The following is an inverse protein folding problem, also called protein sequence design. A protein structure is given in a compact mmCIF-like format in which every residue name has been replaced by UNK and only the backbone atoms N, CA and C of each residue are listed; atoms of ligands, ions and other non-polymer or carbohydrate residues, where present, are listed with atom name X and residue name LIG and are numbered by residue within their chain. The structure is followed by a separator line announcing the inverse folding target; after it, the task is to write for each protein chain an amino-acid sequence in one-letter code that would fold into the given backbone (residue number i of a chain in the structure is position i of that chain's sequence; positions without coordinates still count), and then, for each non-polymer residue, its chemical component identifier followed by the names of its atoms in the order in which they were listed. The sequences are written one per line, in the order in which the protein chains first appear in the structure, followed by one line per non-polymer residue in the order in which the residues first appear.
data_IF_463109747436
#
_entry.id   IF_463109747436
#
_cell.length_a   1.000
_cell.length_b   1.000
_cell.length_c   1.000
_cell.angle_alpha   90.00
_cell.angle_beta   90.00
_cell.angle_gamma   90.00
#
_symmetry.space_group_name_H-M   'P 1'
#
loop_
_entity.id
_entity.type
_entity.pdbx_description
1 polymer ?
#
# COMPACT_ATOMS: atom_id res chain seq x y z
N UNK A 1 -38.79 67.94 44.35
CA UNK A 1 -39.42 67.00 43.52
C UNK A 1 -38.73 66.99 42.15
N UNK A 2 -37.48 66.54 41.80
CA UNK A 2 -37.36 66.38 40.69
C UNK A 2 -37.69 65.23 39.69
N UNK A 3 -37.80 66.05 38.72
CA UNK A 3 -38.30 65.28 37.15
C UNK A 3 -37.58 64.64 36.50
N UNK A 4 -36.60 62.96 36.68
CA UNK A 4 -35.76 62.17 35.94
C UNK A 4 -36.67 62.08 34.19
N UNK A 5 -35.89 62.71 33.28
CA UNK A 5 -35.98 62.47 31.95
C UNK A 5 -35.39 61.29 31.87
N UNK A 6 -35.69 59.86 31.17
CA UNK A 6 -35.48 58.80 30.54
C UNK A 6 -35.02 58.90 29.04
N UNK A 7 -33.69 58.96 28.84
CA UNK A 7 -32.88 58.86 27.40
C UNK A 7 -33.13 57.36 26.98
N UNK A 8 -33.88 56.82 25.73
CA UNK A 8 -33.49 55.92 25.54
C UNK A 8 -32.37 56.05 24.79
N UNK A 9 -31.15 54.50 25.32
CA UNK A 9 -29.78 54.39 24.19
C UNK A 9 -30.47 53.72 23.20
N UNK A 10 -30.04 53.94 22.54
CA UNK A 10 -30.82 53.90 20.69
C UNK A 10 -29.33 52.53 20.44
N UNK A 11 -29.04 51.41 20.83
CA UNK A 11 -27.75 50.80 20.31
C UNK A 11 -27.78 50.57 18.82
N UNK A 12 -26.99 51.34 17.90
CA UNK A 12 -26.99 50.96 16.78
C UNK A 12 -25.94 50.07 16.17
N UNK A 13 -26.64 48.93 15.81
CA UNK A 13 -25.46 48.09 15.51
C UNK A 13 -25.58 48.18 14.08
N UNK A 14 -24.15 48.30 13.80
CA UNK A 14 -23.21 48.74 12.81
C UNK A 14 -22.87 47.64 12.20
N UNK A 15 -23.44 46.36 11.18
CA UNK A 15 -23.55 45.68 10.10
C UNK A 15 -22.30 46.31 9.02
N UNK A 16 -20.68 45.93 9.65
CA UNK A 16 -19.99 46.06 8.62
C UNK A 16 -19.57 44.58 7.58
N UNK A 17 -20.54 44.45 6.89
CA UNK A 17 -20.44 43.85 5.94
C UNK A 17 -19.55 44.01 4.65
N UNK A 18 -18.37 43.03 5.52
CA UNK A 18 -17.05 43.21 4.87
C UNK A 18 -17.51 42.11 3.88
N UNK A 19 -17.00 42.57 2.76
CA UNK A 19 -17.54 41.82 1.11
C UNK A 19 -16.15 41.35 1.16
N UNK A 20 -15.85 40.12 1.47
CA UNK A 20 -14.35 39.14 0.77
C UNK A 20 -14.90 38.59 -0.16
N UNK A 21 -13.71 39.24 -0.86
CA UNK A 21 -13.40 38.71 -2.14
C UNK A 21 -13.22 37.51 -2.87
N UNK A 22 -14.29 37.02 -3.51
CA UNK A 22 -13.81 35.71 -4.11
C UNK A 22 -13.18 35.79 -4.89
N UNK A 23 -11.53 34.89 -4.90
CA UNK A 23 -10.43 34.73 -5.35
C UNK A 23 -9.12 33.90 -5.04
N UNK A 24 -9.33 33.39 -3.46
CA UNK A 24 -8.57 32.30 -3.20
C UNK A 24 -8.42 30.88 -3.47
N UNK A 25 -7.44 30.74 -4.86
CA UNK A 25 -7.94 29.71 -5.13
C UNK A 25 -7.12 28.58 -4.33
N UNK A 26 -8.07 27.29 -4.21
CA UNK A 26 -7.52 26.16 -3.48
C UNK A 26 -6.34 25.65 -3.29
N UNK A 27 -5.33 25.96 -2.86
CA UNK A 27 -3.99 25.30 -3.21
C UNK A 27 -3.85 23.97 -2.80
N UNK A 28 -4.83 23.39 -2.66
CA UNK A 28 -4.63 21.46 -2.82
C UNK A 28 -5.17 21.41 -4.47
N UNK A 29 -6.36 22.35 -4.78
CA UNK A 29 -6.55 22.04 -6.14
C UNK A 29 -5.27 22.21 -7.33
N UNK A 30 -4.40 23.27 -7.10
CA UNK A 30 -3.01 23.36 -8.18
C UNK A 30 -2.18 22.51 -7.85
N UNK A 31 -1.83 21.84 -8.88
CA UNK A 31 -1.09 20.68 -9.36
C UNK A 31 0.83 21.21 -9.09
N UNK A 32 1.02 22.70 -9.07
CA UNK A 32 2.02 23.26 -9.37
C UNK A 32 2.47 23.37 -7.68
N UNK A 33 1.56 23.93 -6.68
CA UNK A 33 1.70 23.22 -5.28
C UNK A 33 2.10 22.48 -4.55
N UNK A 34 2.56 21.45 -5.31
CA UNK A 34 2.18 19.82 -4.68
C UNK A 34 4.02 20.11 -4.13
N UNK A 35 4.20 19.21 -2.84
CA UNK A 35 5.78 19.85 -2.67
C UNK A 35 5.43 21.19 -1.84
N UNK A 36 4.72 22.04 -2.13
CA UNK A 36 4.59 23.53 -1.13
C UNK A 36 3.24 23.60 -0.39
N UNK A 37 2.56 22.84 0.13
CA UNK A 37 1.10 23.10 0.47
C UNK A 37 1.11 22.07 1.47
N UNK A 38 0.69 21.96 2.65
CA UNK A 38 0.12 21.65 3.75
C UNK A 38 -1.36 20.66 3.45
N UNK A 39 -0.42 18.99 3.49
CA UNK A 39 -2.04 18.14 3.39
C UNK A 39 -2.25 17.67 4.45
N UNK A 40 -0.63 17.11 5.16
CA UNK A 40 -0.47 16.67 6.67
C UNK A 40 -1.26 17.41 7.64
N UNK A 41 -2.50 16.26 7.92
CA UNK A 41 -3.38 16.80 9.49
C UNK A 41 -2.68 17.06 10.72
N UNK A 42 -3.18 17.73 11.68
CA UNK A 42 -3.13 18.29 12.84
C UNK A 42 -3.18 16.91 13.49
N UNK A 43 -2.33 16.10 14.48
CA UNK A 43 -2.54 14.93 15.42
C UNK A 43 -2.02 15.48 16.50
N UNK A 44 -2.00 14.99 17.60
CA UNK A 44 -1.71 14.98 19.24
C UNK A 44 -0.22 14.09 19.20
N UNK A 45 -0.24 12.83 17.97
CA UNK A 45 0.51 12.20 17.55
C UNK A 45 1.98 13.45 16.68
N UNK A 46 3.22 13.56 17.18
CA UNK A 46 4.45 14.42 16.78
C UNK A 46 4.50 13.24 15.81
N UNK A 47 5.23 14.15 14.47
CA UNK A 47 5.90 12.95 13.40
C UNK A 47 7.32 12.16 13.69
N UNK A 48 7.66 12.73 14.74
CA UNK A 48 8.85 12.05 15.34
C UNK A 48 8.30 10.56 15.80
N UNK A 49 7.40 10.71 16.76
CA UNK A 49 6.39 9.74 17.54
C UNK A 49 5.75 8.60 16.62
N UNK A 50 5.24 9.07 15.56
CA UNK A 50 4.88 7.92 14.44
C UNK A 50 5.98 7.54 13.64
N UNK A 51 7.04 7.76 13.48
CA UNK A 51 8.01 8.03 12.66
C UNK A 51 8.88 6.30 13.65
N UNK A 52 8.88 6.22 14.81
CA UNK A 52 9.15 5.77 16.20
C UNK A 52 8.50 4.38 15.94
N UNK A 53 7.28 5.13 16.05
CA UNK A 53 6.28 3.32 16.22
C UNK A 53 6.19 3.04 14.93
N UNK A 54 6.37 3.52 13.08
CA UNK A 54 6.49 2.76 12.11
C UNK A 54 7.49 1.89 12.23
N UNK A 55 8.60 2.32 12.75
CA UNK A 55 9.95 1.63 12.79
C UNK A 55 10.00 0.10 13.46
N UNK A 56 8.95 0.33 14.06
CA UNK A 56 8.67 -1.09 15.73
C UNK A 56 8.01 -1.56 14.80
N UNK A 57 6.90 -1.75 14.03
CA UNK A 57 6.46 -2.31 13.08
C UNK A 57 7.09 -3.10 11.91
N UNK A 58 8.10 -2.14 11.78
CA UNK A 58 8.36 -2.08 10.26
C UNK A 58 9.70 -3.43 10.61
N UNK A 59 10.19 -3.54 11.94
CA UNK A 59 11.16 -4.35 12.48
C UNK A 59 10.35 -5.49 13.11
N UNK A 60 9.10 -5.72 12.93
CA UNK A 60 8.27 -6.78 13.52
C UNK A 60 7.90 -7.39 12.25
N UNK A 61 7.46 -6.72 11.07
CA UNK A 61 6.88 -7.35 9.71
C UNK A 61 8.24 -7.48 9.25
N UNK A 62 9.38 -7.30 9.15
CA UNK A 62 10.94 -7.58 8.42
C UNK A 62 11.27 -9.41 8.94
N UNK A 63 10.77 -9.46 10.46
CA UNK A 63 11.31 -10.67 11.05
C UNK A 63 10.53 -11.70 10.60
N UNK A 64 9.05 -11.31 10.60
CA UNK A 64 7.75 -12.42 10.52
C UNK A 64 7.56 -12.80 8.91
N UNK A 65 7.91 -11.53 7.83
CA UNK A 65 7.46 -11.71 6.44
C UNK A 65 8.80 -12.10 5.37
N UNK A 66 8.33 -12.79 4.81
CA UNK A 66 9.72 -13.17 3.43
C UNK A 66 10.05 -11.94 2.48
N UNK A 67 10.85 -11.35 3.16
CA UNK A 67 11.56 -10.15 2.63
C UNK A 67 11.91 -10.55 1.04
N UNK A 68 12.22 -10.32 -0.37
CA UNK A 68 12.79 -10.54 -1.18
C UNK A 68 14.08 -10.17 -0.84
N UNK A 69 15.16 -10.21 -1.57
CA UNK A 69 16.12 -9.79 -1.44
C UNK A 69 16.60 -9.50 -2.94
N UNK A 70 16.19 -9.84 -4.04
CA UNK A 70 16.91 -9.52 -4.85
C UNK A 70 17.30 -8.35 -5.81
N UNK A 71 18.74 -7.57 -5.61
CA UNK A 71 18.90 -6.35 -5.55
C UNK A 71 17.51 -5.57 -7.10
N UNK A 72 17.60 -6.43 -8.54
CA UNK A 72 17.49 -5.59 -9.35
C UNK A 72 15.67 -5.25 -9.02
N UNK A 73 15.41 -5.97 -8.40
CA UNK A 73 13.65 -6.18 -8.17
C UNK A 73 13.42 -5.00 -6.91
N UNK A 74 14.44 -4.81 -5.99
CA UNK A 74 13.96 -3.83 -4.84
C UNK A 74 14.60 -2.24 -5.56
N UNK A 75 15.55 -2.40 -6.31
CA UNK A 75 16.58 -1.15 -6.76
C UNK A 75 14.70 -0.58 -7.88
N UNK A 76 14.46 -1.61 -8.80
CA UNK A 76 13.33 -1.12 -9.46
C UNK A 76 12.12 -0.58 -8.88
N UNK A 77 11.38 -1.39 -7.62
CA UNK A 77 10.20 -0.63 -7.13
C UNK A 77 10.80 0.25 -5.75
N UNK A 78 11.81 0.44 -5.41
CA UNK A 78 12.51 1.42 -5.13
C UNK A 78 12.66 2.99 -5.51
N UNK A 79 12.90 2.78 -7.13
CA UNK A 79 12.89 3.51 -8.03
C UNK A 79 11.19 4.20 -8.12
N UNK A 80 10.43 3.52 -8.75
CA UNK A 80 9.25 3.71 -8.84
C UNK A 80 8.68 4.78 -7.61
N UNK A 81 8.97 3.96 -6.36
CA UNK A 81 8.29 4.70 -5.44
C UNK A 81 9.20 5.80 -4.55
N UNK A 82 10.17 6.33 -4.90
CA UNK A 82 11.12 7.66 -4.60
C UNK A 82 10.54 8.81 -5.95
N UNK A 83 10.29 8.28 -7.29
CA UNK A 83 10.01 8.66 -8.32
C UNK A 83 8.48 9.85 -8.09
N UNK A 84 7.79 8.81 -7.33
CA UNK A 84 6.03 9.24 -6.86
C UNK A 84 6.69 10.62 -5.51
N UNK A 85 7.57 9.74 -4.62
CA UNK A 85 7.80 10.43 -3.42
C UNK A 85 8.54 12.16 -3.92
N UNK A 86 9.45 12.15 -4.49
CA UNK A 86 9.99 13.54 -4.75
C UNK A 86 8.49 14.21 -5.40
N UNK A 87 7.83 13.53 -6.39
CA UNK A 87 7.08 14.12 -6.97
C UNK A 87 5.79 14.64 -6.00
N UNK A 88 5.44 14.53 -4.79
CA UNK A 88 4.82 14.28 -3.85
C UNK A 88 4.99 15.44 -2.49
N UNK A 89 3.79 15.88 -1.51
CA UNK A 89 3.80 16.10 -0.36
C UNK A 89 4.27 15.30 0.21
N UNK A 90 4.93 14.47 0.54
CA UNK A 90 5.93 13.79 1.61
C UNK A 90 6.99 14.53 1.95
N UNK A 91 6.99 14.60 3.18
CA UNK A 91 8.66 15.60 4.09
C UNK A 91 8.83 14.36 4.81
N UNK A 92 8.68 13.37 4.99
CA UNK A 92 9.48 12.56 5.51
C UNK A 92 10.40 11.36 4.63
N UNK A 93 11.69 10.55 5.21
CA UNK A 93 12.67 9.76 3.69
C UNK A 93 11.16 8.45 3.81
N UNK A 94 11.07 7.81 2.26
CA UNK A 94 10.37 6.50 2.26
C UNK A 94 11.60 5.15 2.25
N UNK A 95 11.32 4.69 2.94
CA UNK A 95 11.88 3.17 2.98
C UNK A 95 11.05 2.49 2.39
N UNK A 96 11.54 1.48 1.45
CA UNK A 96 10.59 1.09 0.66
C UNK A 96 10.97 -0.89 0.60
N UNK A 97 10.37 -1.63 0.63
CA UNK A 97 10.54 -3.23 0.29
C UNK A 97 9.40 -3.54 -0.38
N UNK A 98 10.04 -4.86 -0.39
CA UNK A 98 9.07 -6.23 -1.30
C UNK A 98 8.84 -7.36 -0.84
N UNK A 99 7.71 -7.59 -0.31
CA UNK A 99 7.30 -8.88 0.38
C UNK A 99 7.19 -10.01 -0.83
N UNK A 100 7.68 -11.39 -0.88
CA UNK A 100 7.03 -12.64 -1.28
C UNK A 100 5.69 -12.94 -0.57
N UNK A 101 4.70 -12.34 -1.28
CA UNK A 101 3.22 -12.45 -0.90
C UNK A 101 2.40 -13.36 -2.59
N UNK A 102 1.82 -13.97 -2.31
CA UNK A 102 1.10 -14.07 -3.90
C UNK A 102 -0.10 -12.65 -3.65
N UNK A 103 -0.14 -12.15 -2.77
CA UNK A 103 -1.22 -11.39 -2.27
C UNK A 103 -0.85 -10.23 -3.39
N UNK A 104 -1.81 -10.16 -4.04
CA UNK A 104 -1.70 -8.20 -4.56
C UNK A 104 -2.20 -7.68 -3.23
N UNK A 105 -1.08 -6.66 -2.88
CA UNK A 105 -0.86 -5.59 -1.49
C UNK A 105 -0.07 -5.02 -1.31
N UNK A 106 -0.27 -4.37 -1.03
CA UNK A 106 1.36 -2.81 -0.63
C UNK A 106 0.39 -2.08 0.38
N UNK A 107 1.07 -1.57 1.28
CA UNK A 107 0.75 -1.07 2.35
C UNK A 107 1.97 0.48 2.80
N UNK A 108 1.90 1.39 3.33
CA UNK A 108 2.27 2.02 4.16
C UNK A 108 2.31 2.07 5.78
N UNK A 109 3.41 2.04 6.61
CA UNK A 109 3.48 2.31 7.72
C UNK A 109 3.13 3.86 7.92
N UNK A 110 3.24 3.90 9.24
CA UNK A 110 3.48 5.03 9.92
C UNK A 110 4.98 5.67 9.39
N UNK A 111 5.12 7.01 9.23
CA UNK A 111 6.44 7.12 9.47
C UNK A 111 7.53 6.72 8.11
N UNK A 112 6.79 6.45 7.04
CA UNK A 112 7.47 6.07 5.29
C UNK A 112 7.98 4.86 5.21
N UNK A 113 7.48 3.64 5.96
CA UNK A 113 7.87 2.37 5.24
C UNK A 113 6.93 1.67 4.47
N UNK A 114 7.02 1.55 3.34
CA UNK A 114 6.33 1.65 2.80
C UNK A 114 6.70 -0.42 1.99
N UNK A 115 5.65 -0.99 2.09
CA UNK A 115 5.53 -2.53 2.01
C UNK A 115 4.59 -2.82 0.53
N UNK A 116 5.86 -3.60 -0.74
CA UNK A 116 5.21 -3.87 -2.03
C UNK A 116 4.89 -5.58 -1.82
N UNK A 117 3.88 -6.08 -2.34
CA UNK A 117 3.88 -7.42 -2.55
C UNK A 117 4.45 -7.97 -3.38
N UNK A 118 5.15 -9.10 -3.73
CA UNK A 118 5.32 -9.98 -5.19
C UNK A 118 3.84 -9.59 -5.98
N UNK A 119 2.88 -10.29 -5.62
CA UNK A 119 1.24 -10.58 -5.84
C UNK A 119 1.02 -9.09 -7.16
N UNK A 120 1.16 -8.00 -6.53
CA UNK A 120 1.00 -6.94 -6.91
C UNK A 120 1.97 -6.56 -8.09
N UNK A 121 3.21 -6.35 -8.20
CA UNK A 121 3.50 -6.40 -9.32
C UNK A 121 3.78 -7.20 -10.46
N UNK A 122 3.11 -8.86 -10.18
CA UNK A 122 2.58 -10.21 -10.64
C UNK A 122 1.45 -9.44 -11.55
N UNK A 123 0.44 -8.43 -11.04
CA UNK A 123 -1.05 -8.76 -11.67
C UNK A 123 -1.09 -7.47 -12.28
N UNK A 124 0.07 -6.03 -12.08
CA UNK A 124 0.24 -5.09 -12.75
C UNK A 124 0.55 -5.52 -14.23
N UNK A 125 0.21 -4.50 -14.89
CA UNK A 125 0.44 -4.77 -16.73
C UNK A 125 1.13 -3.87 -16.94
N UNK A 126 0.96 -2.92 -15.98
CA UNK A 126 2.34 -1.92 -16.75
C UNK A 126 2.95 -0.59 -15.36
N UNK A 127 4.35 -0.13 -15.62
CA UNK A 127 4.70 0.43 -14.52
C UNK A 127 3.72 1.38 -13.69
N UNK A 128 2.66 2.56 -14.41
CA UNK A 128 1.95 3.25 -14.38
C UNK A 128 1.14 3.14 -12.99
N UNK A 129 0.70 1.38 -13.33
CA UNK A 129 -0.63 0.80 -12.17
C UNK A 129 0.38 0.70 -10.76
N UNK A 130 1.41 0.11 -10.88
CA UNK A 130 2.29 -0.05 -9.52
C UNK A 130 2.43 1.71 -8.89
N UNK A 131 2.66 2.30 -9.78
CA UNK A 131 2.62 3.70 -9.70
C UNK A 131 1.66 4.60 -9.07
N UNK A 132 0.45 3.98 -9.12
CA UNK A 132 -0.62 4.40 -8.61
C UNK A 132 -1.07 3.89 -7.41
N UNK A 133 -0.90 3.09 -7.63
CA UNK A 133 -0.56 2.42 -5.81
C UNK A 133 -0.20 2.73 -5.30
N UNK A 134 1.34 2.81 -5.53
CA UNK A 134 2.02 3.63 -4.52
C UNK A 134 2.22 4.91 -4.21
N UNK A 135 1.51 5.99 -5.07
CA UNK A 135 1.34 6.96 -4.95
C UNK A 135 -0.23 6.84 -3.91
N UNK A 136 -1.04 6.49 -4.00
CA UNK A 136 -2.26 6.58 -2.85
C UNK A 136 -1.64 6.13 -1.80
N UNK A 137 -0.41 5.29 -1.41
CA UNK A 137 -0.19 4.98 0.17
C UNK A 137 0.90 6.24 0.52
N UNK A 138 1.38 6.75 -0.29
CA UNK A 138 2.23 7.75 -0.10
C UNK A 138 1.44 8.95 0.15
N UNK A 139 0.28 9.10 -0.75
CA UNK A 139 -0.74 9.63 0.14
C UNK A 139 -1.31 9.82 1.37
N UNK A 140 -1.71 8.73 1.94
CA UNK A 140 -1.79 7.91 3.56
C UNK A 140 -0.85 8.89 4.26
N UNK A 141 0.53 8.47 3.83
CA UNK A 141 2.15 8.76 4.64
C UNK A 141 1.49 10.52 4.98
N UNK A 142 1.36 11.22 3.84
CA UNK A 142 1.96 12.58 3.48
C UNK A 142 0.74 13.07 4.16
N UNK A 143 -0.33 12.86 4.02
CA UNK A 143 -1.92 13.63 4.66
C UNK A 143 -1.64 13.04 6.40
N UNK A 144 -0.90 12.32 6.88
CA UNK A 144 -0.90 11.94 8.28
C UNK A 144 -2.15 11.12 8.46
N UNK A 145 -2.97 10.33 7.62
CA UNK A 145 -3.55 9.95 7.96
C UNK A 145 -3.71 8.85 9.26
N UNK A 146 -2.21 8.15 9.00
CA UNK A 146 -1.89 7.43 10.48
C UNK A 146 -2.02 7.67 11.81
N UNK A 147 -1.68 8.89 11.68
CA UNK A 147 -1.34 10.03 12.99
C UNK A 147 -2.38 10.33 13.36
N UNK A 148 -3.31 10.42 12.63
CA UNK A 148 -5.30 10.94 12.68
C UNK A 148 -5.42 9.62 13.76
N UNK A 149 -5.56 8.29 12.81
CA UNK A 149 -6.39 7.40 13.10
C UNK A 149 -5.55 7.10 14.88
N UNK A 150 -4.36 7.07 14.90
CA UNK A 150 -3.89 6.70 16.31
C UNK A 150 -4.79 8.06 17.36
N UNK A 151 -4.67 9.54 16.81
CA UNK A 151 -4.88 10.12 17.70
C UNK A 151 -7.11 9.85 17.97
N UNK A 152 -7.50 9.58 17.00
CA UNK A 152 -8.46 9.18 17.43
C UNK A 152 -8.83 8.05 18.45
N UNK A 153 -7.81 7.12 17.95
CA UNK A 153 -7.68 5.98 19.47
C UNK A 153 -7.49 6.44 20.48
N UNK A 154 -6.69 7.16 20.56
CA UNK A 154 -5.58 8.04 21.94
C UNK A 154 -6.84 8.47 22.71
N UNK A 155 -7.68 9.26 21.87
CA UNK A 155 -9.21 10.56 22.56
C UNK A 155 -10.24 9.54 22.93
N UNK A 156 -10.40 8.32 22.09
CA UNK A 156 -11.24 7.39 22.30
C UNK A 156 -10.90 6.92 23.82
N UNK A 157 -9.63 6.06 23.88
CA UNK A 157 -8.79 5.83 25.15
C UNK A 157 -9.05 6.53 26.34
N UNK A 158 -9.11 7.79 26.01
CA UNK A 158 -9.38 8.68 26.89
C UNK A 158 -10.73 8.90 27.56
N UNK A 159 -11.57 9.04 26.07
CA UNK A 159 -12.94 9.13 26.82
C UNK A 159 -14.09 7.76 27.06
N UNK A 160 -12.94 6.65 27.51
CA UNK A 160 -13.58 5.54 28.39
C UNK A 160 -12.96 5.40 29.73
N UNK A 161 -11.64 6.86 30.36
CA UNK A 161 -11.50 6.34 31.72
C UNK A 161 -12.36 7.06 32.51
N UNK A 162 -13.59 7.68 31.97
CA UNK A 162 -15.01 7.55 33.69
C UNK A 162 -15.22 6.39 33.69
N UNK A 163 -15.39 5.27 32.14
CA UNK A 163 -15.93 4.15 32.88
C UNK A 163 -15.41 3.11 33.97
N UNK A 164 -13.96 3.23 33.78
CA UNK A 164 -13.41 2.60 34.82
C UNK A 164 -13.84 2.87 36.18
N UNK A 165 -14.45 4.12 36.51
CA UNK A 165 -14.90 4.85 37.53
C UNK A 165 -16.34 4.22 37.99
N UNK A 166 -17.30 3.65 37.02
CA UNK A 166 -17.88 3.26 37.04
C UNK A 166 -18.89 2.01 37.34
N UNK A 167 -19.62 1.59 38.57
CA UNK A 167 -20.19 0.63 39.36
C UNK A 167 -20.04 -0.41 37.87
N UNK A 168 -19.82 -1.33 37.55
CA UNK A 168 -20.37 -2.39 36.62
C UNK A 168 -19.84 -3.87 37.20
N UNK A 169 -20.29 -4.96 36.38
CA UNK A 169 -19.88 -6.54 36.70
C UNK A 169 -18.32 -6.79 36.76
N UNK A 170 -17.89 -7.45 37.19
CA UNK A 170 -16.03 -8.24 37.65
C UNK A 170 -15.61 -8.09 35.77
N UNK A 171 -16.44 -8.90 34.77
CA UNK A 171 -15.79 -10.10 34.08
C UNK A 171 -15.62 -7.91 32.42
N UNK A 172 -16.87 -7.22 32.92
CA UNK A 172 -16.56 -5.92 32.23
C UNK A 172 -15.89 -4.87 32.33
N UNK A 173 -15.06 -4.93 33.84
CA UNK A 173 -14.07 -4.15 34.18
C UNK A 173 -13.34 -4.72 33.83
N UNK A 174 -12.84 -5.83 33.52
CA UNK A 174 -11.40 -6.55 33.39
C UNK A 174 -11.37 -6.05 31.32
N UNK A 175 -12.33 -6.62 30.82
CA UNK A 175 -12.44 -6.09 29.25
C UNK A 175 -12.32 -4.47 28.73
N UNK A 176 -13.01 -3.15 29.73
CA UNK A 176 -12.48 -2.56 29.31
C UNK A 176 -10.66 -1.85 29.90
N UNK A 177 -10.70 -2.35 31.32
CA UNK A 177 -9.08 -2.22 31.62
C UNK A 177 -8.23 -2.97 30.59
N UNK A 178 -8.74 -4.10 30.16
CA UNK A 178 -7.72 -4.44 29.09
C UNK A 178 -7.51 -3.34 27.69
N UNK A 179 -8.73 -3.43 26.99
CA UNK A 179 -8.86 -2.14 25.66
C UNK A 179 -7.87 -0.91 26.38
N UNK A 180 -8.34 -0.37 27.90
CA UNK A 180 -7.34 0.62 28.15
C UNK A 180 -5.81 0.65 28.24
N UNK A 181 -5.34 -0.46 28.51
CA UNK A 181 -4.04 -0.60 28.53
C UNK A 181 -3.14 -1.20 27.79
N UNK A 182 -4.23 -1.91 26.93
CA UNK A 182 -3.36 -2.32 25.59
C UNK A 182 -3.40 -1.04 24.32
N UNK A 183 -4.17 -0.18 24.22
CA UNK A 183 -4.67 0.73 23.78
C UNK A 183 -5.11 -0.45 22.25
N UNK A 184 -5.46 0.33 20.75
CA UNK A 184 -5.92 -0.10 19.96
C UNK A 184 -4.52 -0.41 18.92
N UNK A 185 -4.71 -2.10 18.39
CA UNK A 185 -3.15 -2.23 17.61
C UNK A 185 -3.52 -1.54 16.21
N UNK A 186 -2.24 -1.14 15.77
CA UNK A 186 -2.20 -1.00 14.25
C UNK A 186 -2.82 -1.65 13.06
N UNK A 187 -3.03 -2.77 13.39
CA UNK A 187 -3.56 -3.74 12.29
C UNK A 187 -5.77 -3.51 12.66
N UNK A 188 -5.71 -3.20 13.60
CA UNK A 188 -7.47 -2.65 13.72
C UNK A 188 -7.66 -1.59 13.80
N UNK A 189 -6.74 -0.78 12.89
CA UNK A 189 -7.12 1.18 12.84
C UNK A 189 -7.71 1.05 11.17
N UNK A 190 -8.37 1.71 11.08
CA UNK A 190 -9.15 1.50 9.67
C UNK A 190 -9.33 3.03 9.33
N UNK A 191 -8.73 3.62 7.43
CA UNK A 191 -8.82 4.90 7.54
C UNK A 191 -10.70 4.96 7.53
N UNK A 192 -10.82 6.21 7.50
CA UNK A 192 -12.40 6.65 7.00
C UNK A 192 -12.35 6.65 5.59
N UNK A 193 -13.97 6.94 5.51
CA UNK A 193 -13.85 7.15 3.70
C UNK A 193 -13.44 8.79 2.96
N UNK A 194 -13.48 9.36 4.14
CA UNK A 194 -12.64 10.88 3.62
C UNK A 194 -11.15 10.75 3.80
N UNK A 195 -10.79 10.14 4.71
CA UNK A 195 -8.89 9.74 4.50
C UNK A 195 -8.67 8.90 3.08
N UNK A 196 -9.51 7.69 2.75
CA UNK A 196 -9.53 7.49 1.65
C UNK A 196 -9.53 8.29 -0.05
N UNK A 197 -11.02 9.12 -0.07
CA UNK A 197 -10.94 10.09 -1.18
C UNK A 197 -9.91 10.79 -0.84
N UNK A 198 -9.50 11.51 -0.31
CA UNK A 198 -8.29 12.21 0.17
C UNK A 198 -6.89 11.66 -0.36
N UNK A 199 -6.77 10.35 0.15
CA UNK A 199 -5.71 9.61 -0.66
C UNK A 199 -5.72 9.52 -2.18
N UNK A 200 -6.99 9.30 -2.10
CA UNK A 200 -7.64 9.28 -4.03
C UNK A 200 -6.91 10.59 -4.89
N UNK A 201 -7.38 11.61 -3.97
CA UNK A 201 -7.08 12.73 -4.81
C UNK A 201 -6.37 13.27 -4.67
N UNK A 202 -4.66 13.16 -3.72
CA UNK A 202 -3.58 13.41 -3.98
C UNK A 202 -2.77 11.99 -4.49
N UNK A 203 -3.21 10.99 -4.85
CA UNK A 203 -2.47 9.84 -5.15
C UNK A 203 -2.40 10.16 -6.79
N UNK A 204 -3.69 10.49 -7.46
CA UNK A 204 -3.64 11.02 -8.71
C UNK A 204 -2.96 12.19 -9.37
N UNK A 205 -2.76 13.13 -8.22
CA UNK A 205 -2.05 14.27 -8.46
C UNK A 205 -0.54 13.85 -8.06
N UNK A 206 -0.20 12.99 -7.50
CA UNK A 206 1.78 12.66 -7.45
C UNK A 206 1.54 11.97 -8.46
N UNK A 207 1.11 11.03 -9.15
CA UNK A 207 1.10 10.32 -10.61
C UNK A 207 1.16 11.07 -11.10
N UNK A 208 0.38 11.89 -11.40
CA UNK A 208 0.63 13.42 -12.46
C UNK A 208 1.65 14.22 -12.32
N UNK A 209 1.97 14.40 -11.34
CA UNK A 209 3.52 14.65 -11.03
C UNK A 209 4.77 14.40 -11.27
N UNK A 210 4.71 12.85 -11.43
CA UNK A 210 5.66 12.15 -11.48
C UNK A 210 5.52 11.58 -12.90
N UNK A 211 4.83 12.03 -13.66
CA UNK A 211 4.68 11.85 -15.26
C UNK A 211 3.77 11.05 -15.59
N UNK A 212 3.13 9.81 -14.43
CA UNK A 212 2.56 8.81 -14.61
C UNK A 212 1.03 8.69 -15.66
N UNK A 213 0.75 8.37 -16.18
CA UNK A 213 -0.78 8.16 -15.94
C UNK A 213 -1.96 7.74 -15.23
N UNK A 214 -2.75 8.91 -14.71
CA UNK A 214 -3.49 8.75 -13.46
C UNK A 214 -4.82 8.12 -14.38
N UNK A 215 -5.27 7.67 -14.99
CA UNK A 215 -5.96 6.65 -15.22
C UNK A 215 -5.40 5.19 -15.11
N UNK A 216 -4.05 4.88 -15.02
CA UNK A 216 -4.16 3.68 -14.76
C UNK A 216 -4.43 3.52 -13.20
N UNK A 217 -4.47 3.84 -12.32
CA UNK A 217 -4.99 4.08 -11.16
C UNK A 217 -6.02 3.63 -11.66
N UNK A 218 -7.29 4.36 -12.27
CA UNK A 218 -8.56 3.90 -12.33
C UNK A 218 -8.75 2.28 -13.07
N UNK A 219 -7.91 2.29 -14.08
CA UNK A 219 -7.80 0.83 -15.07
C UNK A 219 -7.28 -0.52 -13.91
N UNK A 220 -6.04 -0.19 -13.15
CA UNK A 220 -5.94 -1.05 -12.10
C UNK A 220 -6.96 -1.66 -11.02
N UNK A 221 -7.22 -0.74 -10.70
CA UNK A 221 -8.55 -1.19 -9.41
C UNK A 221 -10.03 -1.31 -9.99
N UNK A 222 -10.10 -0.99 -11.03
CA UNK A 222 -11.18 -1.56 -11.75
C UNK A 222 -11.07 -3.19 -12.32
N UNK A 223 -9.99 -3.09 -12.93
CA UNK A 223 -9.67 -4.88 -12.27
C UNK A 223 -9.67 -5.69 -11.36
N UNK A 224 -9.13 -4.78 -10.28
CA UNK A 224 -9.62 -5.72 -8.90
C UNK A 224 -10.61 -5.97 -9.01
N UNK A 225 -11.67 -5.07 -8.66
CA UNK A 225 -13.15 -4.93 -8.60
C UNK A 225 -13.89 -6.01 -9.06
N UNK A 226 -13.46 -6.14 -10.64
CA UNK A 226 -13.57 -6.78 -11.79
C UNK A 226 -13.40 -8.69 -10.98
N UNK A 227 -12.11 -8.69 -10.46
CA UNK A 227 -11.85 -9.92 -9.98
C UNK A 227 -12.12 -10.03 -8.75
N UNK A 228 -12.57 -9.62 -7.78
CA UNK A 228 -13.17 -10.04 -6.74
C UNK A 228 -14.75 -10.38 -7.28
N UNK A 229 -15.17 -9.67 -7.89
CA UNK A 229 -16.82 -9.81 -8.46
C UNK A 229 -16.83 -11.57 -8.93
N UNK A 230 -15.56 -11.59 -9.24
CA UNK A 230 -15.79 -13.19 -10.36
C UNK A 230 -15.09 -14.71 -9.05
N UNK A 231 -14.58 -14.09 -7.84
CA UNK A 231 -13.74 -14.80 -7.15
C UNK A 231 -13.90 -14.25 -5.74
N UNK A 232 -15.05 -14.10 -4.82
CA UNK A 232 -15.44 -13.22 -4.20
C UNK A 232 -14.28 -14.11 -2.39
N UNK A 233 -14.28 -14.93 -2.80
CA UNK A 233 -12.95 -15.54 -2.02
C UNK A 233 -11.72 -15.09 -2.33
N UNK A 234 -10.97 -14.68 -3.55
CA UNK A 234 -9.76 -14.17 -3.82
C UNK A 234 -9.20 -12.82 -3.22
N UNK A 235 -10.25 -12.16 -2.50
CA UNK A 235 -9.62 -10.76 -2.08
C UNK A 235 -8.45 -10.68 -2.32
N UNK A 236 -7.81 -9.68 -2.65
CA UNK A 236 -6.69 -9.64 -2.63
C UNK A 236 -6.26 -8.14 -1.45
N UNK A 237 -5.19 -9.03 -0.67
CA UNK A 237 -5.01 -8.13 0.72
C UNK A 237 -4.80 -6.50 0.79
N UNK A 238 -4.32 -5.65 -0.22
CA UNK A 238 -4.73 -4.26 -0.42
C UNK A 238 -6.00 -3.90 -0.11
N UNK A 239 -6.70 -4.84 -0.16
CA UNK A 239 -8.39 -4.22 -0.18
C UNK A 239 -8.88 -4.64 1.11
N UNK A 240 -8.43 -5.34 2.24
CA UNK A 240 -9.12 -5.86 3.43
C UNK A 240 -8.90 -4.99 4.19
N UNK A 241 -7.97 -3.79 4.12
CA UNK A 241 -7.90 -2.43 5.07
C UNK A 241 -8.79 -1.30 4.10
N UNK A 242 -8.80 -1.11 2.75
CA UNK A 242 -9.31 0.50 1.87
C UNK A 242 -9.73 -0.51 0.67
N UNK A 243 -10.77 -1.58 0.97
CA UNK A 243 -11.36 -1.50 -0.49
C UNK A 243 -11.74 -0.21 -1.79
N UNK A 244 -11.98 -0.67 -2.96
CA UNK A 244 -11.88 0.51 -3.85
C UNK A 244 -13.83 0.20 -4.15
N UNK A 245 -14.36 1.60 -4.32
CA UNK A 245 -15.65 1.17 -4.28
C UNK A 245 -16.14 2.03 -5.67
N UNK A 246 -17.15 1.44 -6.47
CA UNK A 246 -17.50 2.27 -7.70
C UNK A 246 -17.97 3.36 -6.98
N UNK A 247 -18.19 4.06 -6.34
CA UNK A 247 -18.41 5.49 -5.85
C UNK A 247 -17.05 6.10 -5.90
N UNK A 248 -15.78 5.56 -5.51
CA UNK A 248 -14.43 6.18 -5.79
C UNK A 248 -13.67 6.26 -7.11
N UNK A 249 -14.03 5.00 -7.65
CA UNK A 249 -13.48 4.92 -9.09
C UNK A 249 -14.13 6.19 -10.11
N UNK A 250 -15.16 5.94 -9.96
CA UNK A 250 -16.39 7.06 -10.33
C UNK A 250 -15.75 8.68 -9.81
N UNK A 251 -15.21 9.18 -8.79
CA UNK A 251 -15.07 10.44 -8.28
C UNK A 251 -13.90 10.63 -8.88
N UNK A 252 -12.67 9.05 -8.37
CA UNK A 252 -11.09 9.69 -9.27
C UNK A 252 -11.47 10.28 -11.16
N UNK A 253 -12.15 9.70 -11.37
CA UNK A 253 -12.26 10.02 -13.27
C UNK A 253 -13.21 11.59 -13.40
N UNK A 254 -13.72 11.44 -12.42
CA UNK A 254 -14.08 13.42 -12.48
C UNK A 254 -13.29 13.84 -11.83
N UNK A 255 -12.54 13.75 -10.81
CA UNK A 255 -11.15 14.39 -10.20
C UNK A 255 -10.12 14.67 -11.37
N UNK A 256 -9.87 13.56 -12.10
CA UNK A 256 -8.32 13.65 -13.60
C UNK A 256 -9.41 14.36 -14.43
N UNK A 257 -10.56 14.64 -14.71
CA UNK A 257 -11.20 15.53 -16.04
C UNK A 257 -11.59 17.42 -15.47
N UNK A 258 -11.18 17.33 -13.88
CA UNK A 258 -11.37 18.55 -13.65
C UNK A 258 -9.94 19.56 -13.31
N UNK A 259 -9.42 18.72 -12.63
CA UNK A 259 -8.39 19.23 -11.70
C UNK A 259 -6.86 18.94 -12.71
N UNK A 260 -6.79 18.02 -13.23
CA UNK A 260 -5.65 17.47 -13.51
C UNK A 260 -5.11 17.81 -15.63
N UNK A 261 -4.02 19.16 -15.46
CA UNK A 261 -4.16 19.79 -16.72
C UNK A 261 -4.12 18.93 -17.86
N UNK A 262 -4.13 18.80 -18.83
CA UNK A 262 -3.82 18.09 -20.21
C UNK A 262 -2.93 17.62 -20.51
N UNK A 263 -1.76 16.82 -20.60
CA UNK A 263 -0.53 16.49 -21.13
C UNK A 263 -1.11 15.80 -22.50
N UNK A 264 0.05 15.79 -23.14
CA UNK A 264 0.46 15.15 -24.59
C UNK A 264 1.05 13.51 -24.51
N UNK A 265 1.70 13.36 -23.46
CA UNK A 265 2.40 11.81 -22.98
C UNK A 265 2.14 11.76 -21.72
N UNK A 266 2.17 10.25 -21.72
CA UNK A 266 2.27 10.15 -19.89
C UNK A 266 3.57 8.98 -20.30
N UNK A 267 3.70 8.86 -19.08
CA UNK A 267 4.85 7.89 -18.64
C UNK A 267 4.18 6.26 -18.24
N UNK A 268 3.96 5.68 -18.91
CA UNK A 268 2.58 4.37 -19.30
C UNK A 268 3.55 3.04 -18.40
N UNK A 269 4.51 2.76 -19.06
CA UNK A 269 5.69 1.61 -19.05
C UNK A 269 7.01 1.90 -19.36
N UNK A 270 8.04 1.43 -18.87
CA UNK A 270 9.37 1.20 -19.29
C UNK A 270 9.83 -0.94 -19.49
N UNK A 271 10.73 -0.32 -20.01
CA UNK A 271 11.88 -2.22 -20.44
C UNK A 271 12.20 -2.11 -19.12
N UNK A 272 12.60 -1.46 -17.91
CA UNK A 272 13.06 -2.25 -16.50
C UNK A 272 11.93 -2.93 -16.21
N UNK A 273 10.47 -1.98 -16.28
CA UNK A 273 9.34 -2.99 -15.23
C UNK A 273 8.97 -4.37 -16.28
N UNK A 274 9.37 -4.67 -17.46
CA UNK A 274 9.55 -6.09 -18.04
C UNK A 274 10.64 -6.80 -17.69
N UNK A 275 11.91 -6.34 -17.47
CA UNK A 275 12.80 -6.95 -16.66
C UNK A 275 12.83 -7.20 -15.20
N UNK A 276 12.10 -6.11 -14.67
CA UNK A 276 11.63 -6.57 -13.63
C UNK A 276 10.99 -7.69 -13.46
N UNK A 277 9.71 -7.69 -14.09
CA UNK A 277 8.72 -8.96 -14.10
C UNK A 277 9.41 -10.28 -14.43
N UNK A 278 9.86 -10.04 -15.49
CA UNK A 278 10.88 -11.57 -15.83
C UNK A 278 12.01 -12.11 -14.89
N UNK A 279 12.11 -11.20 -13.85
CA UNK A 279 12.91 -11.18 -12.86
C UNK A 279 12.33 -12.09 -11.72
N UNK A 280 11.40 -11.17 -11.75
CA UNK A 280 10.27 -12.11 -10.59
C UNK A 280 9.70 -13.35 -10.64
N UNK A 281 9.54 -13.41 -12.21
CA UNK A 281 9.07 -14.71 -12.24
C UNK A 281 9.84 -15.57 -12.11
N UNK A 282 10.71 -15.58 -12.52
CA UNK A 282 12.43 -16.72 -12.29
C UNK A 282 12.38 -16.86 -10.65
N UNK A 283 12.61 -15.82 -9.97
CA UNK A 283 12.61 -15.66 -8.24
C UNK A 283 11.41 -16.96 -7.82
N UNK A 284 9.91 -16.69 -8.03
CA UNK A 284 8.96 -16.64 -7.91
C UNK A 284 9.00 -18.34 -7.98
N UNK A 285 9.19 -18.95 -9.67
CA UNK A 285 9.64 -20.45 -10.17
C UNK A 285 10.10 -20.80 -9.54
N UNK A 286 11.78 -19.94 -8.87
CA UNK A 286 12.66 -21.23 -8.23
C UNK A 286 12.23 -21.49 -6.95
N UNK A 287 11.57 -20.82 -6.12
CA UNK A 287 10.72 -20.50 -4.90
C UNK A 287 10.36 -21.96 -4.82
N UNK A 288 8.93 -21.99 -5.64
CA UNK A 288 8.02 -23.19 -6.27
C UNK A 288 8.52 -24.25 -6.15
N UNK A 289 10.04 -24.59 -6.72
CA UNK A 289 10.62 -25.82 -7.26
C UNK A 289 11.21 -26.44 -5.78
N UNK A 290 11.86 -25.02 -4.61
CA UNK A 290 12.37 -25.14 -3.62
C UNK A 290 11.74 -25.83 -2.40
N UNK A 291 10.23 -25.10 -2.57
CA UNK A 291 9.06 -25.24 -1.73
C UNK A 291 8.85 -26.99 -2.08
N UNK A 292 8.44 -27.43 -3.45
CA UNK A 292 7.65 -28.45 -3.57
C UNK A 292 8.91 -29.44 -3.23
N UNK A 293 10.56 -29.60 -3.12
CA UNK A 293 11.22 -30.57 -3.25
C UNK A 293 11.93 -30.64 -1.30
N UNK A 294 11.76 -29.64 -0.70
CA UNK A 294 11.37 -29.68 0.47
C UNK A 294 9.86 -30.72 0.80
N UNK A 295 8.99 -30.21 0.40
CA UNK A 295 7.73 -31.09 0.52
C UNK A 295 7.16 -32.44 0.01
N UNK A 296 7.98 -32.92 -1.05
CA UNK A 296 7.67 -34.18 -1.92
C UNK A 296 8.26 -35.12 -1.04
N UNK A 297 7.66 -36.38 -1.44
CA UNK A 297 7.80 -37.91 -0.81
C UNK A 297 9.22 -38.10 -1.96
N UNK A 298 10.44 -38.18 -0.71
CA UNK A 298 11.23 -38.55 -1.63
C UNK A 298 11.28 -40.70 -2.12
N UNK A 299 11.93 -40.51 -2.86
CA UNK A 299 11.55 -41.87 -3.49
C UNK A 299 13.22 -42.31 -2.81
N UNK A 300 13.33 -42.50 -1.68
CA UNK A 300 14.69 -43.57 -1.24
C UNK A 300 14.82 -44.61 -2.35
N UNK A 301 16.21 -44.45 -3.49
CA UNK A 301 16.86 -45.17 -4.51
C UNK A 301 17.47 -46.61 -3.40
N UNK A 302 16.80 -47.32 -3.43
CA UNK A 302 17.01 -48.69 -2.48
C UNK A 302 18.88 -48.97 -3.12
N UNK A 303 19.79 -48.80 -2.16
CA UNK A 303 21.23 -49.18 -2.61
C UNK A 303 21.70 -50.50 -2.84
N UNK A 304 22.31 -51.01 -3.93
CA UNK A 304 22.41 -51.96 -4.08
C UNK A 304 23.35 -52.86 -3.44
N UNK A 305 23.09 -54.20 -2.62
CA UNK A 305 23.93 -54.79 -1.27
C UNK A 305 25.44 -54.89 -2.31
N UNK A 306 26.30 -54.39 -1.82
CA UNK A 306 27.90 -54.86 -2.34
C UNK A 306 28.22 -55.82 -1.74
N UNK A 307 28.01 -57.34 -2.45
CA UNK A 307 28.89 -58.51 -2.11
C UNK A 307 29.07 -58.96 -3.45
N UNK A 308 30.74 -59.62 -3.10
CA UNK A 308 31.35 -60.15 -4.16
C UNK A 308 31.56 -60.31 -5.65
N UNK A 309 32.61 -59.80 -5.79
CA UNK A 309 34.00 -60.18 -7.39
C UNK A 309 34.10 -61.21 -6.94
N UNK A 310 34.38 -62.61 -8.00
CA UNK A 310 35.85 -62.48 -8.63
C UNK A 310 35.99 -63.02 -10.00
N UNK A 311 36.82 -62.12 -10.66
CA UNK A 311 37.82 -62.96 -11.71
C UNK A 311 37.13 -62.34 -13.74
N UNK A 312 38.03 -62.12 -13.82
CA UNK A 312 38.79 -61.16 -15.34
C UNK A 312 38.76 -61.99 -16.40
N UNK A 313 38.09 -61.93 -17.64
CA UNK A 313 38.79 -61.82 -18.82
C UNK A 313 38.12 -61.02 -20.18
N UNK A 314 38.41 -60.30 -21.06
CA UNK A 314 38.21 -59.36 -21.85
C UNK A 314 37.41 -59.51 -22.99
N UNK A 315 36.72 -58.82 -23.76
CA UNK A 315 36.24 -59.05 -25.19
C UNK A 315 34.63 -57.97 -25.29
N UNK A 316 34.36 -57.39 -26.06
CA UNK A 316 35.04 -56.47 -27.21
C UNK A 316 33.83 -55.61 -28.18
N UNK A 317 34.09 -54.98 -29.33
CA UNK A 317 33.43 -53.59 -29.23
C UNK A 317 32.64 -52.93 -28.85
N UNK A 318 32.88 -51.54 -29.35
CA UNK A 318 32.40 -50.83 -29.39
C UNK A 318 31.06 -50.54 -30.54
N UNK A 319 29.98 -49.85 -30.38
CA UNK A 319 28.92 -49.92 -31.43
C UNK A 319 28.79 -48.10 -31.27
N UNK A 320 28.68 -47.43 -32.12
CA UNK A 320 28.39 -46.49 -31.87
C UNK A 320 26.96 -45.68 -32.65
N UNK A 321 26.15 -46.20 -32.30
CA UNK A 321 24.48 -45.74 -32.72
C UNK A 321 23.58 -45.83 -31.85
N UNK A 322 23.70 -44.65 -30.68
CA UNK A 322 22.61 -44.30 -30.43
C UNK A 322 22.35 -42.84 -29.83
N UNK A 323 22.58 -41.79 -30.87
CA UNK A 323 22.26 -40.43 -30.21
C UNK A 323 21.23 -39.39 -31.39
N UNK A 324 20.04 -39.86 -30.94
CA UNK A 324 19.43 -39.09 -31.97
C UNK A 324 18.47 -38.17 -30.99
N UNK A 325 17.76 -36.87 -30.88
CA UNK A 325 16.73 -36.41 -30.12
C UNK A 325 15.21 -36.85 -30.63
N UNK A 326 14.34 -37.09 -29.68
CA UNK A 326 12.84 -37.43 -29.87
C UNK A 326 12.49 -36.85 -30.66
N UNK A 327 11.26 -37.18 -31.44
CA UNK A 327 10.34 -36.50 -32.19
C UNK A 327 8.90 -36.92 -31.81
N UNK A 328 8.13 -35.72 -31.46
CA UNK A 328 6.68 -35.96 -31.30
C UNK A 328 5.91 -35.87 -32.58
N UNK A 329 5.25 -36.81 -32.66
CA UNK A 329 4.03 -37.23 -33.66
C UNK A 329 2.90 -36.43 -33.46
N UNK A 330 2.30 -35.81 -34.40
CA UNK A 330 0.93 -34.90 -34.54
C UNK A 330 -0.36 -36.13 -33.99
N UNK A 331 -1.23 -35.29 -32.80
CA UNK A 331 -1.85 -36.51 -32.22
C UNK A 331 -3.26 -36.10 -33.90
N UNK A 332 -4.23 -36.93 -33.56
CA UNK A 332 -5.50 -36.86 -34.73
C UNK A 332 -6.39 -36.02 -33.86
#
# INVERSE_FOLDING_TARGET
MTKHRSVPLTLTFMMVLASVSAGASDKKKDVDSIGNRRVAHRSIISEQKEIAIGKQYATEIDRSARIIKDPVINEYVNRVAQNVARNSDLKIPLTVKVIDSPDINAFALPGGFLYVNSGLLQAATEEDQVAGVVAHEIAHVAARHWASQMTKATILQYAMLPLVFTPMSVGVYYGVMEAYMNGVPLAFLKFSRNDEAEADYLGIQYMYKAGYDPNAYVAFFGKIVQEQRRDPGSVPSIFADHPPTAERIIKVEQEIKSILPNRSEYLVSTSEFNDMKTRLEGVMSMRQKMEKSEGGPTLQKRQPDNKTSPTAQPSGQQNPEEDKPPVLKRRD
#
